data_IF_804172964989
#
_entry.id   IF_804172964989
#
_cell.length_a   1.000
_cell.length_b   1.000
_cell.length_c   1.000
_cell.angle_alpha   90.00
_cell.angle_beta   90.00
_cell.angle_gamma   90.00
#
_symmetry.space_group_name_H-M   'P 1'
#
loop_
_entity.id
_entity.type
_entity.pdbx_description
1 polymer ?
#
# COMPACT_ATOMS: atom_id res chain seq x y z
N UNK A 1 -18.19 -3.46 10.37
CA UNK A 1 -17.13 -3.89 10.21
C UNK A 1 -17.21 -4.33 11.46
N UNK A 2 -16.50 -5.31 11.42
CA UNK A 2 -16.13 -6.20 12.05
C UNK A 2 -14.94 -6.32 12.57
N UNK A 3 -14.06 -5.38 12.66
CA UNK A 3 -12.80 -5.57 13.29
C UNK A 3 -12.61 -7.01 13.84
N UNK A 4 -13.62 -7.53 14.66
CA UNK A 4 -13.80 -8.76 15.49
C UNK A 4 -13.36 -9.79 14.16
N UNK A 5 -13.69 -9.39 13.21
CA UNK A 5 -13.31 -10.91 12.02
C UNK A 5 -12.08 -10.71 12.20
N UNK A 6 -11.46 -10.24 13.09
CA UNK A 6 -9.88 -10.73 12.48
C UNK A 6 -9.17 -10.87 14.19
N UNK A 7 -9.19 -12.49 13.81
CA UNK A 7 -8.56 -13.16 14.90
C UNK A 7 -7.68 -13.16 15.39
N UNK A 8 -6.70 -13.49 15.86
CA UNK A 8 -5.50 -13.85 16.38
C UNK A 8 -4.59 -14.60 15.13
N UNK A 9 -5.05 -15.41 14.53
CA UNK A 9 -4.94 -16.24 13.63
C UNK A 9 -4.88 -15.79 12.05
N UNK A 10 -5.57 -14.47 12.60
CA UNK A 10 -6.10 -13.42 10.99
C UNK A 10 -5.66 -12.34 11.22
N UNK A 11 -4.42 -11.88 12.01
CA UNK A 11 -3.66 -10.71 12.14
C UNK A 11 -3.16 -10.30 10.89
N UNK A 12 -2.23 -11.35 10.38
CA UNK A 12 -1.60 -10.86 9.21
C UNK A 12 -2.95 -10.61 8.22
N UNK A 13 -4.17 -11.37 8.13
CA UNK A 13 -5.09 -10.71 7.24
C UNK A 13 -5.89 -9.57 7.36
N UNK A 14 -6.05 -9.09 8.75
CA UNK A 14 -6.04 -7.59 8.90
C UNK A 14 -5.41 -6.76 8.59
N UNK A 15 -4.17 -6.86 8.83
CA UNK A 15 -2.92 -6.13 8.37
C UNK A 15 -3.01 -5.79 6.86
N UNK A 16 -2.94 -6.84 6.14
CA UNK A 16 -2.75 -7.01 4.67
C UNK A 16 -4.20 -5.94 4.33
N UNK A 17 -5.40 -5.69 4.73
CA UNK A 17 -6.34 -5.58 4.21
C UNK A 17 -6.16 -4.09 4.62
N UNK A 18 -5.83 -3.66 6.11
CA UNK A 18 -5.42 -2.36 5.99
C UNK A 18 -4.44 -1.52 5.09
N UNK A 19 -3.82 -2.39 4.85
CA UNK A 19 -2.55 -1.89 4.17
C UNK A 19 -2.77 -1.50 2.58
N UNK A 20 -3.34 -2.30 2.00
CA UNK A 20 -4.04 -2.48 0.83
C UNK A 20 -5.33 -1.24 0.08
N UNK A 21 -6.15 -0.81 1.55
CA UNK A 21 -6.39 0.48 1.48
C UNK A 21 -5.84 1.07 1.66
N UNK A 22 -4.86 1.36 2.45
CA UNK A 22 -3.55 2.48 2.34
C UNK A 22 -2.71 2.55 0.85
N UNK A 23 -2.59 1.26 0.75
CA UNK A 23 -1.99 1.22 -1.14
C UNK A 23 -2.99 2.25 -2.23
N UNK A 24 -4.58 1.73 -2.07
CA UNK A 24 -5.29 2.33 -2.75
C UNK A 24 -5.39 4.07 -2.68
N UNK A 25 -5.46 4.37 -1.23
CA UNK A 25 -5.64 5.51 -1.07
C UNK A 25 -4.31 6.61 -1.86
N UNK A 26 -3.30 5.92 -1.20
CA UNK A 26 -1.63 6.30 -1.87
C UNK A 26 -1.68 6.49 -3.45
N UNK A 27 -2.46 5.35 -3.96
CA UNK A 27 -2.45 5.49 -5.91
C UNK A 27 -3.44 6.42 -6.41
N UNK A 28 -4.57 6.09 -5.54
CA UNK A 28 -5.32 7.73 -5.88
C UNK A 28 -4.70 9.14 -6.03
N UNK A 29 -3.95 9.31 -4.75
CA UNK A 29 -3.45 10.25 -4.56
C UNK A 29 -2.32 10.98 -5.75
N UNK A 30 -1.94 9.55 -5.93
CA UNK A 30 -0.90 9.70 -7.20
C UNK A 30 -1.20 10.01 -8.79
N UNK A 31 -2.54 9.34 -8.68
CA UNK A 31 -3.40 10.01 -9.62
C UNK A 31 -3.60 10.83 -9.53
N UNK A 32 -4.57 11.34 -8.71
CA UNK A 32 -4.98 12.88 -8.43
C UNK A 32 -3.86 14.08 -8.68
N UNK A 33 -1.89 13.71 -8.66
CA UNK A 33 -1.77 14.86 -8.56
C UNK A 33 -0.97 14.62 -9.89
N UNK A 34 -1.27 13.41 -11.05
CA UNK A 34 -0.35 13.53 -12.10
C UNK A 34 -1.73 14.34 -13.39
N UNK A 35 -2.78 14.41 -12.36
CA UNK A 35 -3.69 15.09 -13.71
C UNK A 35 -3.71 17.09 -13.02
N UNK A 36 -3.44 16.75 -12.16
CA UNK A 36 -2.99 18.03 -11.39
C UNK A 36 -1.96 18.96 -12.53
N UNK A 37 -0.77 17.91 -12.29
CA UNK A 37 0.31 17.98 -13.84
C UNK A 37 0.10 18.67 -14.98
N UNK A 38 -1.04 17.83 -15.36
CA UNK A 38 -1.60 17.93 -16.74
C UNK A 38 -2.07 19.18 -17.09
N UNK A 39 -2.38 19.23 -15.42
CA UNK A 39 -3.46 20.99 -16.29
C UNK A 39 -2.82 22.51 -15.44
N UNK A 40 -1.63 22.38 -15.07
CA UNK A 40 -0.84 22.98 -14.91
C UNK A 40 0.01 23.70 -15.03
N UNK A 41 -0.29 24.95 -15.44
CA UNK A 41 0.93 25.94 -16.46
C UNK A 41 1.37 26.44 -15.46
N UNK A 42 1.75 27.05 -14.49
CA UNK A 42 2.81 27.12 -13.95
C UNK A 42 3.68 26.45 -13.29
N UNK A 43 5.18 27.16 -13.59
CA UNK A 43 5.92 26.01 -13.43
C UNK A 43 6.56 25.42 -11.87
N UNK A 44 6.11 26.89 -11.46
CA UNK A 44 6.67 26.57 -9.63
C UNK A 44 5.74 25.41 -8.47
N UNK A 45 4.51 25.74 -9.19
CA UNK A 45 3.59 24.93 -9.26
C UNK A 45 4.11 23.30 -9.57
N UNK A 46 4.07 23.44 -10.89
CA UNK A 46 4.20 22.04 -11.55
C UNK A 46 5.37 21.43 -10.53
N UNK A 47 6.56 21.89 -10.26
CA UNK A 47 7.53 21.84 -10.14
C UNK A 47 7.50 21.10 -8.42
N UNK A 48 6.74 21.73 -7.95
CA UNK A 48 6.34 21.30 -6.59
C UNK A 48 4.72 20.07 -6.34
N UNK A 49 4.27 19.95 -7.17
CA UNK A 49 3.23 18.94 -7.41
C UNK A 49 3.89 17.91 -7.92
N UNK A 50 5.17 17.94 -8.32
CA UNK A 50 5.82 16.61 -9.37
C UNK A 50 6.83 15.94 -7.84
N UNK A 51 7.52 16.83 -6.64
CA UNK A 51 7.63 16.42 -5.76
C UNK A 51 6.82 15.87 -5.03
N UNK A 52 5.73 16.23 -4.84
CA UNK A 52 5.20 15.52 -3.91
C UNK A 52 4.16 14.42 -4.51
N UNK A 53 4.46 14.07 -5.64
CA UNK A 53 4.03 13.14 -6.88
C UNK A 53 5.23 11.78 -6.22
N UNK A 54 6.57 12.38 -6.70
CA UNK A 54 7.86 11.48 -6.23
C UNK A 54 7.88 10.87 -4.48
N UNK A 55 6.99 11.45 -3.74
CA UNK A 55 7.10 11.47 -2.73
C UNK A 55 5.35 10.17 -2.32
N UNK A 56 4.79 10.40 -2.92
CA UNK A 56 4.02 9.39 -2.71
C UNK A 56 3.78 8.25 -3.66
N UNK A 57 4.45 8.43 -4.49
CA UNK A 57 5.00 7.32 -5.29
C UNK A 57 6.01 5.82 -4.60
N UNK A 58 6.98 6.89 -3.88
CA UNK A 58 7.65 6.42 -3.31
C UNK A 58 7.19 5.88 -1.77
N UNK A 59 5.86 6.24 -1.53
CA UNK A 59 5.16 5.46 -0.56
C UNK A 59 4.70 4.22 -1.15
N UNK A 60 3.75 4.58 -2.17
CA UNK A 60 3.23 3.11 -2.99
C UNK A 60 4.29 2.12 -2.51
N UNK A 61 5.38 2.30 -3.44
CA UNK A 61 6.28 1.49 -3.00
C UNK A 61 6.70 0.42 -2.05
N UNK A 62 6.67 1.25 -1.22
CA UNK A 62 7.06 0.76 0.22
C UNK A 62 5.60 -0.06 0.85
N UNK A 63 4.57 0.23 0.74
CA UNK A 63 3.45 -0.39 1.26
C UNK A 63 3.16 -1.77 0.26
N UNK A 64 3.73 -1.81 -0.69
CA UNK A 64 3.59 -2.96 -1.69
C UNK A 64 5.03 -3.73 -1.30
N UNK A 65 6.10 -3.20 -0.90
CA UNK A 65 7.02 -3.95 -0.44
C UNK A 65 6.70 -4.70 0.82
N UNK A 66 6.14 -3.69 1.50
CA UNK A 66 5.56 -4.47 3.39
C UNK A 66 4.78 -5.65 3.14
N UNK A 67 3.32 -5.16 1.87
CA UNK A 67 2.28 -6.37 1.52
C UNK A 67 3.18 -7.28 1.12
N UNK A 68 4.10 -7.47 0.73
CA UNK A 68 4.87 -8.55 -0.03
C UNK A 68 5.73 -9.45 0.89
N UNK A 69 6.00 -8.78 2.16
CA UNK A 69 7.13 -8.97 3.06
C UNK A 69 6.10 -9.92 3.78
N UNK A 70 4.75 -9.46 3.87
CA UNK A 70 3.62 -10.33 5.02
C UNK A 70 3.69 -11.15 4.53
N UNK A 71 2.90 -11.25 3.35
CA UNK A 71 2.78 -12.25 2.30
C UNK A 71 3.83 -13.48 2.34
N UNK A 72 4.56 -13.14 2.08
CA UNK A 72 5.88 -14.03 2.77
C UNK A 72 6.19 -15.01 3.69
N UNK A 73 5.59 -13.84 4.29
CA UNK A 73 5.69 -14.58 5.89
C UNK A 73 4.77 -15.83 6.09
N UNK A 74 3.77 -15.59 5.72
CA UNK A 74 2.11 -16.00 5.87
C UNK A 74 1.98 -17.48 5.31
N UNK A 75 2.74 -17.20 3.72
CA UNK A 75 3.32 -18.67 3.03
C UNK A 75 4.30 -19.38 4.17
N UNK A 76 5.17 -19.03 4.37
CA UNK A 76 6.29 -19.76 4.92
C UNK A 76 5.82 -20.55 5.95
N UNK A 77 4.55 -19.59 6.75
CA UNK A 77 3.84 -20.51 8.18
C UNK A 77 3.00 -21.34 7.50
N UNK A 78 2.32 -21.17 6.71
CA UNK A 78 1.08 -21.91 5.98
C UNK A 78 1.78 -23.50 5.67
N UNK A 79 3.51 -23.17 5.04
CA UNK A 79 4.05 -24.46 4.52
C UNK A 79 4.87 -25.21 5.50
N UNK A 80 5.40 -24.88 6.20
CA UNK A 80 5.61 -25.55 7.60
C UNK A 80 4.24 -26.20 7.79
N UNK A 81 3.47 -25.66 8.92
CA UNK A 81 2.22 -26.26 9.31
C UNK A 81 2.12 -27.73 8.15
N UNK A 82 1.62 -27.38 6.81
CA UNK A 82 1.48 -28.47 6.07
C UNK A 82 2.95 -29.32 6.33
N UNK A 83 4.03 -29.33 6.66
CA UNK A 83 5.00 -30.14 6.31
C UNK A 83 4.98 -30.99 7.66
N UNK A 84 4.71 -30.11 8.73
CA UNK A 84 4.37 -30.91 10.10
C UNK A 84 3.08 -31.79 10.33
N UNK A 85 2.20 -31.59 9.31
CA UNK A 85 1.20 -32.43 9.51
C UNK A 85 1.37 -34.30 9.09
#
# INVERSE_FOLDING_TARGET
>A
MNLENIHCEHLCRNTCAMLNTALAEETATVRFYQTVLTQCDEPDVSKFVRTLLEERSASVIRIMQKLNEIKARSQVMDGLQSTFR
#
